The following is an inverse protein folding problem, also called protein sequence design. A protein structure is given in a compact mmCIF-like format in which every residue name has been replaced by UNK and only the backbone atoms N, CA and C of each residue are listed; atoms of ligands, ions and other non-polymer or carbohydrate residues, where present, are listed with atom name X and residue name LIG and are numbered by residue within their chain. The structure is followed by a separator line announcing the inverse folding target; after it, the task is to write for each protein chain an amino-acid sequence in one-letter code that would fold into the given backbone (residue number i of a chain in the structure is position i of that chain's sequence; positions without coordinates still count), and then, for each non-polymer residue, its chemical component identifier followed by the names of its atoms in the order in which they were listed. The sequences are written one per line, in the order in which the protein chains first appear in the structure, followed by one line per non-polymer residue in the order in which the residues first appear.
data_IF_422414151874
#
_entry.id   IF_422414151874
#
_cell.length_a   1.000
_cell.length_b   1.000
_cell.length_c   1.000
_cell.angle_alpha   90.00
_cell.angle_beta   90.00
_cell.angle_gamma   90.00
#
_symmetry.space_group_name_H-M   'P 1'
#
loop_
_entity.id
_entity.type
_entity.pdbx_description
1 polymer ?
#
# COMPACT_ATOMS: atom_id res chain seq x y z
N UNK A 1 -4.39 -6.15 -10.09
CA UNK A 1 -3.15 -6.03 -8.80
C UNK A 1 -3.29 -6.86 -7.88
N UNK A 2 -1.45 -7.36 -7.62
CA UNK A 2 -1.26 -8.48 -6.66
C UNK A 2 -1.47 -8.04 -5.36
N UNK A 3 -2.48 -8.46 -3.97
CA UNK A 3 -2.68 -8.33 -2.76
C UNK A 3 -1.48 -8.01 -2.10
N UNK A 4 -1.16 -6.73 -2.40
CA UNK A 4 -0.71 -6.23 -0.99
C UNK A 4 -0.53 -6.36 0.43
N UNK A 5 0.41 -7.18 0.59
CA UNK A 5 0.32 -8.00 1.75
C UNK A 5 0.41 -6.75 3.09
N UNK A 6 -0.15 -6.81 4.24
CA UNK A 6 -0.35 -5.91 5.22
C UNK A 6 0.89 -5.31 5.95
N UNK A 7 2.05 -6.35 5.71
CA UNK A 7 3.27 -6.20 6.11
C UNK A 7 3.87 -5.31 4.93
N UNK A 8 3.53 -5.55 3.59
CA UNK A 8 4.31 -4.64 2.91
C UNK A 8 3.90 -3.05 2.56
N UNK A 9 2.18 -2.85 3.18
CA UNK A 9 2.03 -1.59 3.38
C UNK A 9 2.66 -1.02 4.93
N UNK A 10 2.65 -1.56 5.99
CA UNK A 10 3.64 -0.72 6.84
C UNK A 10 4.96 -1.01 7.05
N UNK A 11 5.54 -1.76 6.07
CA UNK A 11 7.26 -1.41 5.38
C UNK A 11 7.53 -0.10 4.61
N UNK A 12 6.31 -0.16 3.62
CA UNK A 12 6.37 1.04 2.63
C UNK A 12 6.24 2.49 3.92
N UNK A 13 5.34 2.65 4.56
CA UNK A 13 5.04 3.70 5.45
C UNK A 13 5.95 4.07 6.28
N UNK A 14 7.16 3.04 6.44
CA UNK A 14 7.95 3.29 7.42
C UNK A 14 9.19 3.68 7.23
N UNK A 15 9.55 3.15 5.68
CA UNK A 15 10.71 3.44 4.73
C UNK A 15 10.33 4.91 4.35
N UNK A 16 9.39 5.19 4.25
CA UNK A 16 8.82 6.78 3.51
C UNK A 16 9.19 7.67 4.29
N UNK A 17 8.66 7.06 5.38
CA UNK A 17 9.59 8.26 6.77
C UNK A 17 10.83 8.22 7.07
N UNK A 18 11.43 7.41 6.83
CA UNK A 18 13.44 7.62 7.19
C UNK A 18 13.57 8.06 6.11
N UNK A 19 13.34 7.47 4.65
CA UNK A 19 13.51 8.20 3.43
C UNK A 19 13.42 9.81 2.90
N UNK A 20 12.39 10.12 4.00
CA UNK A 20 12.05 11.52 3.10
C UNK A 20 12.60 12.15 3.33
N UNK A 21 13.57 12.70 3.89
CA UNK A 21 14.86 13.80 3.41
C UNK A 21 15.48 13.69 2.03
N UNK A 22 15.98 12.27 2.25
CA UNK A 22 16.37 11.68 1.11
C UNK A 22 15.79 12.04 -0.41
N UNK A 23 14.58 11.35 -0.25
CA UNK A 23 13.37 11.71 -1.11
C UNK A 23 13.27 13.25 -1.90
N UNK A 24 12.88 13.80 -0.82
CA UNK A 24 13.11 15.63 -0.66
C UNK A 24 14.28 16.51 -1.67
N UNK A 25 15.30 15.75 -0.91
CA UNK A 25 16.96 16.11 -1.71
C UNK A 25 16.83 16.02 -3.15
N UNK A 26 16.27 14.72 -2.93
CA UNK A 26 16.32 14.35 -5.23
C UNK A 26 14.98 14.68 -5.77
N UNK A 27 14.22 15.38 -5.00
CA UNK A 27 12.48 15.99 -5.63
C UNK A 27 11.89 15.01 -5.66
N UNK A 28 12.24 13.68 -5.15
CA UNK A 28 11.39 12.89 -5.31
C UNK A 28 9.99 12.64 -4.16
N UNK A 29 9.69 12.96 -3.32
CA UNK A 29 8.39 12.91 -2.81
C UNK A 29 7.19 12.60 -3.58
N UNK A 30 6.25 12.07 -3.19
CA UNK A 30 5.16 12.22 -3.75
C UNK A 30 4.07 13.50 -4.50
N UNK A 31 4.23 14.49 -3.44
CA UNK A 31 3.97 16.10 -3.67
C UNK A 31 4.53 16.70 -4.69
N UNK A 32 5.96 16.51 -5.01
CA UNK A 32 6.63 16.69 -5.27
C UNK A 32 6.86 16.19 -7.35
N UNK A 33 6.57 14.90 -6.86
CA UNK A 33 6.81 13.83 -8.41
C UNK A 33 4.98 14.24 -9.14
N UNK A 34 4.16 15.33 -8.62
CA UNK A 34 2.56 15.61 -8.65
C UNK A 34 3.23 16.71 -8.82
N UNK A 35 3.51 17.60 -8.78
CA UNK A 35 3.73 18.80 -9.18
C UNK A 35 4.84 19.05 -10.18
N UNK A 36 5.34 18.74 -11.14
CA UNK A 36 6.64 18.55 -11.45
C UNK A 36 5.81 18.91 -13.13
N UNK A 37 6.61 19.26 -14.19
CA UNK A 37 5.89 19.04 -15.36
C UNK A 37 6.55 18.28 -16.00
N UNK A 38 6.51 17.89 -17.42
CA UNK A 38 6.97 16.70 -18.14
C UNK A 38 8.54 17.14 -18.55
N UNK A 39 8.86 17.66 -18.75
CA UNK A 39 10.18 18.03 -18.87
C UNK A 39 11.33 17.73 -17.25
N UNK A 40 10.82 18.11 -16.44
CA UNK A 40 10.82 17.94 -15.22
C UNK A 40 11.02 16.33 -14.52
N UNK A 41 10.14 16.00 -15.07
CA UNK A 41 9.93 14.57 -14.38
C UNK A 41 10.84 13.67 -15.39
N UNK A 42 10.96 13.96 -16.71
CA UNK A 42 12.43 13.00 -17.58
C UNK A 42 13.55 13.41 -16.70
N UNK A 43 13.77 14.34 -16.04
CA UNK A 43 15.27 14.50 -15.31
C UNK A 43 14.85 13.83 -13.91
N UNK A 44 13.91 14.06 -13.47
CA UNK A 44 13.17 12.88 -12.00
C UNK A 44 13.62 11.95 -12.69
N UNK A 45 12.95 11.00 -13.22
CA UNK A 45 13.09 9.24 -13.78
C UNK A 45 14.58 9.23 -13.82
N UNK A 46 15.11 10.37 -14.73
CA UNK A 46 16.62 9.81 -14.76
C UNK A 46 17.73 9.97 -13.51
N UNK A 47 17.21 10.51 -12.93
CA UNK A 47 17.76 10.82 -11.16
C UNK A 47 17.49 9.36 -10.26
N UNK A 48 16.59 9.05 -10.18
CA UNK A 48 16.03 7.46 -9.66
C UNK A 48 16.40 6.54 -10.63
N UNK A 49 16.42 6.18 -11.71
CA UNK A 49 17.34 5.38 -12.23
C UNK A 49 18.58 5.92 -11.97
N UNK A 50 19.62 6.53 -11.64
CA UNK A 50 20.76 6.94 -11.17
C UNK A 50 21.03 6.25 -9.74
N UNK A 51 19.70 6.63 -9.29
CA UNK A 51 19.84 6.32 -7.62
C UNK A 51 19.61 4.29 -7.56
N UNK A 52 18.71 4.10 -8.41
CA UNK A 52 18.35 2.58 -8.75
C UNK A 52 19.60 1.69 -8.80
N UNK A 53 20.69 2.07 -9.61
CA UNK A 53 21.99 1.40 -9.94
C UNK A 53 23.02 1.71 -8.85
N UNK A 54 22.77 2.69 -8.05
CA UNK A 54 23.82 3.11 -7.03
C UNK A 54 23.30 2.95 -5.66
N UNK A 55 21.74 2.30 -5.22
CA UNK A 55 21.24 1.83 -4.02
C UNK A 55 22.00 1.72 -2.59
N UNK A 56 23.18 1.55 -3.01
CA UNK A 56 24.62 1.16 -2.25
C UNK A 56 24.83 2.53 -1.09
N UNK A 57 24.25 3.52 -1.86
CA UNK A 57 25.47 4.94 -1.93
C UNK A 57 24.75 5.12 -0.64
N UNK A 58 23.21 4.70 -0.39
CA UNK A 58 22.26 5.35 0.69
C UNK A 58 22.32 4.77 2.34
N UNK A 59 21.53 5.46 3.16
CA UNK A 59 21.44 4.74 4.43
C UNK A 59 20.75 4.07 4.26
N UNK A 60 21.13 2.76 5.33
CA UNK A 60 20.03 1.71 5.38
C UNK A 60 19.34 1.65 6.62
N UNK A 61 17.99 1.38 6.75
CA UNK A 61 17.52 1.48 8.06
C UNK A 61 17.21 0.33 8.58
N UNK A 62 17.88 0.36 9.67
CA UNK A 62 18.31 -0.96 10.57
C UNK A 62 17.21 -1.13 11.52
N UNK A 63 16.28 -2.38 11.16
CA UNK A 63 15.22 -2.60 12.22
C UNK A 63 15.09 -3.56 13.30
N UNK A 64 14.74 -3.27 14.47
CA UNK A 64 14.25 -4.19 15.63
C UNK A 64 12.99 -4.36 15.60
N UNK A 65 12.33 -5.62 15.65
CA UNK A 65 11.21 -6.81 15.90
C UNK A 65 10.73 -6.25 17.68
N UNK A 66 10.00 -5.11 17.84
CA UNK A 66 10.04 -4.87 18.98
C UNK A 66 8.35 -5.11 19.55
N UNK A 67 8.26 -6.71 20.75
CA UNK A 67 6.95 -6.98 20.99
C UNK A 67 6.22 -6.52 21.92
N UNK A 68 5.51 -5.70 21.69
CA UNK A 68 4.93 -4.21 23.12
C UNK A 68 3.30 -4.70 22.42
N UNK A 69 2.92 -5.25 23.82
CA UNK A 69 1.36 -5.40 24.11
C UNK A 69 0.77 -6.20 23.38
N UNK A 70 1.15 -7.10 22.72
CA UNK A 70 0.55 -8.19 21.29
C UNK A 70 0.58 -7.63 19.97
N UNK A 71 1.29 -6.23 19.89
CA UNK A 71 1.54 -5.47 18.41
C UNK A 71 3.15 -6.18 18.43
N UNK A 72 3.67 -6.69 17.46
CA UNK A 72 4.78 -6.23 16.32
C UNK A 72 5.27 -5.30 16.15
N UNK A 73 5.52 -4.34 16.18
CA UNK A 73 6.35 -3.22 16.01
C UNK A 73 7.90 -3.05 15.05
N UNK A 74 8.12 -2.58 13.97
CA UNK A 74 8.95 -2.02 13.57
C UNK A 74 9.63 -0.90 14.24
N UNK A 75 10.75 -1.32 15.33
CA UNK A 75 11.59 0.10 15.60
C UNK A 75 12.92 0.06 15.11
N UNK A 76 13.42 1.97 14.85
CA UNK A 76 15.13 1.74 14.46
C UNK A 76 15.63 1.27 15.56
N UNK A 77 16.97 0.65 15.18
CA UNK A 77 17.69 -0.23 15.54
C UNK A 77 18.84 0.90 16.40
N UNK A 78 19.04 0.95 17.63
CA UNK A 78 20.03 1.59 17.60
C UNK A 78 21.71 1.02 17.61
N UNK A 79 21.52 0.20 17.43
CA UNK A 79 23.02 -0.89 17.21
C UNK A 79 23.08 -2.04 16.06
N UNK A 80 23.65 -2.19 15.43
CA UNK A 80 23.76 -3.33 14.20
C UNK A 80 23.24 -4.51 14.36
N UNK A 81 24.08 -5.01 16.41
CA UNK A 81 24.12 -6.34 16.31
C UNK A 81 22.50 -6.64 16.83
N UNK A 82 22.24 -5.66 17.01
CA UNK A 82 20.36 -6.33 17.65
C UNK A 82 19.27 -5.70 16.38
N UNK A 83 20.09 -5.56 15.25
CA UNK A 83 18.87 -5.10 14.16
C UNK A 83 18.65 -6.30 13.55
N UNK A 84 17.46 -7.02 13.43
CA UNK A 84 16.93 -8.22 12.92
C UNK A 84 16.98 -8.10 11.28
N UNK A 85 16.58 -7.01 10.51
CA UNK A 85 16.34 -6.95 9.06
C UNK A 85 17.16 -5.83 9.20
N UNK A 86 17.69 -5.37 7.79
CA UNK A 86 18.33 -4.19 7.47
C UNK A 86 17.22 -3.39 5.87
N UNK A 87 16.73 -2.59 5.84
CA UNK A 87 15.86 -1.97 4.71
C UNK A 87 16.71 -0.99 4.39
N UNK A 88 16.93 -1.04 2.86
CA UNK A 88 17.28 -0.34 1.65
C UNK A 88 16.42 0.63 1.61
N UNK A 89 17.17 1.77 0.60
CA UNK A 89 15.85 2.64 0.11
C UNK A 89 15.33 1.88 -1.31
N UNK A 90 15.99 1.10 -1.64
CA UNK A 90 15.49 0.55 -3.29
C UNK A 90 14.18 0.34 -3.25
N UNK A 91 13.09 -0.23 -2.50
CA UNK A 91 12.12 -0.80 -2.58
C UNK A 91 11.05 0.69 -3.10
N UNK A 92 11.39 1.82 -1.84
CA UNK A 92 11.18 3.18 -2.27
C UNK A 92 11.52 4.04 -3.66
N UNK A 93 12.32 3.83 -4.14
CA UNK A 93 12.52 4.11 -5.44
C UNK A 93 12.30 3.43 -6.73
N UNK A 94 12.06 2.42 -6.50
CA UNK A 94 11.55 1.74 -7.32
C UNK A 94 9.85 1.80 -7.70
N UNK A 95 9.30 2.38 -5.96
CA UNK A 95 7.59 2.76 -6.24
C UNK A 95 7.79 4.36 -6.97
N UNK A 96 8.90 4.93 -6.54
CA UNK A 96 8.87 6.74 -6.87
C UNK A 96 8.69 6.34 -8.46
N UNK A 97 9.99 5.26 -8.75
CA UNK A 97 9.63 5.12 -10.58
C UNK A 97 8.83 5.26 -11.08
N UNK A 98 7.97 4.30 -10.92
CA UNK A 98 6.24 4.02 -11.24
C UNK A 98 5.17 4.91 -11.00
N UNK A 99 5.43 5.77 -10.21
CA UNK A 99 4.69 6.70 -9.91
C UNK A 99 4.96 8.34 -10.79
N UNK A 100 6.34 7.88 -11.49
CA UNK A 100 6.63 9.32 -12.17
C UNK A 100 6.19 8.66 -13.66
N UNK A 101 6.86 7.52 -14.14
CA UNK A 101 6.14 7.13 -14.98
C UNK A 101 4.30 6.91 -15.51
N UNK A 102 3.69 6.71 -14.34
CA UNK A 102 2.30 6.82 -14.25
C UNK A 102 2.32 8.57 -14.70
N UNK A 103 2.71 9.27 -13.91
CA UNK A 103 2.72 10.68 -14.43
C UNK A 103 3.45 11.43 -15.87
N UNK A 104 4.03 10.94 -16.32
CA UNK A 104 4.40 11.23 -17.52
C UNK A 104 3.80 10.53 -18.51
N UNK A 105 2.92 9.39 -18.31
CA UNK A 105 2.06 9.48 -19.22
C UNK A 105 0.82 9.71 -19.22
N UNK A 106 0.13 10.39 -18.21
CA UNK A 106 -0.83 11.28 -18.06
C UNK A 106 -0.76 12.37 -18.70
N UNK A 107 0.41 12.86 -18.83
CA UNK A 107 0.94 14.67 -19.19
C UNK A 107 1.00 14.23 -20.48
N UNK A 108 1.83 13.61 -21.27
CA UNK A 108 2.03 13.32 -22.93
C UNK A 108 0.53 13.94 -23.94
N UNK A 109 -0.24 12.87 -23.37
CA UNK A 109 -1.24 13.06 -24.34
C UNK A 109 -1.95 14.91 -24.36
N UNK A 110 -1.47 15.27 -23.01
CA UNK A 110 -2.27 17.07 -23.18
C UNK A 110 -0.91 17.93 -23.87
N UNK A 111 0.48 17.20 -23.81
CA UNK A 111 1.34 18.17 -24.34
C UNK A 111 1.36 17.75 -25.93
N UNK A 112 1.31 16.74 -26.38
CA UNK A 112 1.27 16.43 -27.54
C UNK A 112 -0.03 16.95 -28.63
N UNK A 113 -0.98 17.30 -27.97
CA UNK A 113 -2.34 18.15 -28.75
C UNK A 113 -2.00 19.66 -28.65
N UNK A 114 -1.43 20.12 -27.33
CA UNK A 114 -0.62 21.39 -27.49
C UNK A 114 0.41 21.73 -28.71
N UNK A 115 1.64 21.13 -28.48
CA UNK A 115 2.08 20.89 -29.68
C UNK A 115 1.61 20.80 -31.07
N UNK A 116 0.61 19.78 -31.30
CA UNK A 116 -0.28 19.69 -32.28
C UNK A 116 -1.22 20.89 -32.71
N UNK A 117 -1.72 21.69 -31.74
CA UNK A 117 -1.90 23.00 -31.70
C UNK A 117 -1.29 23.92 -32.43
N UNK A 118 -0.24 23.91 -32.27
CA UNK A 118 0.43 24.95 -32.59
C UNK A 118 1.54 24.87 -33.57
N UNK A 119 1.33 23.46 -34.27
CA UNK A 119 1.73 23.45 -35.46
C UNK A 119 0.67 23.78 -36.43
N UNK A 120 -0.48 23.25 -35.99
CA UNK A 120 -1.80 23.74 -37.18
C UNK A 120 -1.70 25.40 -37.62
N UNK A 121 -1.54 25.75 -35.95
CA UNK A 121 -1.84 27.07 -36.03
C UNK A 121 -0.64 28.01 -37.35
N UNK A 122 0.43 27.39 -37.37
CA UNK A 122 1.66 27.63 -37.66
C UNK A 122 1.81 27.41 -39.03
N UNK A 123 1.69 26.39 -39.52
CA UNK A 123 1.39 25.70 -40.90
C UNK A 123 0.16 26.10 -41.54
N UNK A 124 -1.56 26.12 -41.29
CA UNK A 124 -2.38 26.29 -42.25
C UNK A 124 -2.57 27.49 -42.24
N UNK A 125 -2.33 27.82 -43.37
CA UNK A 125 -2.82 29.15 -43.82
C UNK A 125 -4.50 29.48 -43.66
N UNK A 126 -5.15 28.45 -44.44
CA UNK A 126 -6.44 28.63 -44.65
C UNK A 126 -7.03 29.01 -43.34
N UNK A 127 -8.14 29.93 -43.37
CA UNK A 127 -8.56 30.16 -41.54
C UNK A 127 -9.81 29.13 -41.66
N UNK A 128 -10.59 28.68 -42.61
CA UNK A 128 -11.89 27.65 -42.36
C UNK A 128 -11.23 26.35 -41.96
N UNK A 129 -10.10 25.59 -42.63
CA UNK A 129 -9.53 24.54 -42.85
C UNK A 129 -9.29 24.68 -41.28
N UNK A 130 -7.85 25.79 -40.86
CA UNK A 130 -7.66 25.76 -39.55
C UNK A 130 -8.31 25.49 -38.18
N UNK A 131 -9.41 26.22 -38.44
CA UNK A 131 -10.83 26.15 -37.65
C UNK A 131 -11.55 24.85 -37.24
N UNK A 132 -11.41 24.28 -38.57
CA UNK A 132 -12.20 22.82 -38.17
C UNK A 132 -11.03 21.72 -37.78
N UNK A 133 -9.92 22.04 -38.36
CA UNK A 133 -8.91 21.15 -37.91
C UNK A 133 -7.97 21.50 -35.59
N UNK A 134 -8.28 22.36 -35.76
CA UNK A 134 -8.60 22.71 -34.27
C UNK A 134 -10.12 22.38 -33.31
N UNK A 135 -10.96 22.62 -33.91
CA UNK A 135 -12.48 21.71 -33.05
C UNK A 135 -12.20 20.47 -33.16
N UNK A 136 -11.90 19.59 -34.15
CA UNK A 136 -11.71 17.87 -34.27
C UNK A 136 -10.25 17.75 -33.24
N UNK A 137 -9.44 18.69 -33.00
CA UNK A 137 -8.75 18.47 -32.18
C UNK A 137 -9.51 18.33 -30.67
N UNK A 138 -10.41 19.24 -30.81
CA UNK A 138 -10.71 19.77 -29.12
C UNK A 138 -11.97 18.31 -29.20
N UNK A 139 -12.65 18.22 -29.76
CA UNK A 139 -13.18 17.13 -29.49
C UNK A 139 -12.60 15.70 -29.24
N UNK A 140 -11.64 15.27 -29.99
CA UNK A 140 -11.21 13.69 -30.03
C UNK A 140 -10.53 14.13 -28.66
N UNK A 141 -9.89 15.56 -28.15
CA UNK A 141 -9.06 15.40 -26.88
C UNK A 141 -9.88 15.57 -25.58
N UNK A 142 -11.19 15.88 -25.50
CA UNK A 142 -12.46 15.94 -24.62
C UNK A 142 -12.72 14.21 -24.98
N UNK A 143 -12.99 13.53 -25.61
CA UNK A 143 -13.27 11.61 -26.01
C UNK A 143 -12.48 11.45 -24.94
N UNK A 144 -10.91 11.41 -25.33
CA UNK A 144 -10.31 11.03 -24.71
C UNK A 144 -9.78 11.01 -23.28
N UNK A 145 -10.06 12.39 -22.68
CA UNK A 145 -10.05 12.30 -21.71
C UNK A 145 -11.49 11.77 -20.95
N UNK A 146 -12.57 11.83 -21.71
CA UNK A 146 -13.75 10.96 -20.65
C UNK A 146 -13.38 9.65 -20.82
N UNK A 147 -12.96 9.26 -21.81
CA UNK A 147 -12.64 7.81 -22.01
C UNK A 147 -11.26 7.33 -21.13
N UNK A 148 -10.04 7.98 -20.31
CA UNK A 148 -9.55 8.55 -19.27
C UNK A 148 -10.27 8.16 -17.48
N UNK A 149 -10.67 8.91 -17.81
CA UNK A 149 -11.67 9.46 -16.54
C UNK A 149 -12.61 8.09 -16.03
N UNK A 150 -13.68 7.64 -17.09
CA UNK A 150 -14.33 6.17 -17.06
C UNK A 150 -13.31 4.90 -16.57
N UNK A 151 -12.16 5.12 -17.35
CA UNK A 151 -11.11 3.80 -17.05
C UNK A 151 -10.41 3.94 -15.77
N UNK A 152 -10.35 5.51 -14.95
CA UNK A 152 -9.86 5.66 -13.79
C UNK A 152 -10.90 4.92 -13.11
N UNK A 153 -12.44 5.39 -13.11
CA UNK A 153 -13.34 5.23 -12.05
C UNK A 153 -13.14 3.34 -11.98
N UNK A 154 -13.75 2.87 -13.47
CA UNK A 154 -13.85 1.62 -13.47
C UNK A 154 -12.60 0.91 -12.74
N UNK A 155 -11.34 1.55 -12.63
CA UNK A 155 -10.24 0.90 -11.79
C UNK A 155 -10.51 1.12 -10.44
N UNK A 156 -10.89 2.33 -9.94
CA UNK A 156 -10.86 2.50 -8.66
C UNK A 156 -12.21 1.64 -8.53
N UNK A 157 -13.55 1.23 -8.51
CA UNK A 157 -14.44 0.14 -8.06
C UNK A 157 -13.71 -1.07 -8.45
N UNK A 158 -12.83 -1.94 -9.09
CA UNK A 158 -12.57 -2.62 -9.31
C UNK A 158 -11.40 -3.25 -7.97
N UNK A 159 -10.96 -2.24 -7.48
CA UNK A 159 -10.00 -2.09 -6.56
C UNK A 159 -11.00 -2.28 -5.35
N UNK A 160 -11.81 -1.08 -5.49
CA UNK A 160 -12.67 -1.18 -3.95
C UNK A 160 -13.58 -2.48 -3.84
N UNK A 161 -14.06 -3.12 -4.86
CA UNK A 161 -14.23 -4.53 -5.02
C UNK A 161 -13.53 -5.50 -4.26
N UNK A 162 -12.61 -5.88 -4.58
CA UNK A 162 -11.30 -6.07 -4.11
C UNK A 162 -10.69 -6.05 -2.80
N UNK A 163 -10.43 -5.05 -2.19
CA UNK A 163 -10.81 -4.98 -1.32
C UNK A 163 -11.64 -5.29 -0.27
N UNK A 164 -13.13 -5.34 -0.42
CA UNK A 164 -14.12 -5.58 0.35
C UNK A 164 -14.07 -7.52 0.43
N UNK A 165 -13.91 -7.60 -1.04
CA UNK A 165 -13.59 -9.21 -0.94
C UNK A 165 -12.68 -9.99 0.06
N UNK A 166 -11.34 -9.20 0.06
CA UNK A 166 -10.42 -9.71 0.61
C UNK A 166 -10.43 -9.49 2.61
N UNK A 167 -11.45 -8.25 2.85
CA UNK A 167 -12.07 -8.02 3.99
C UNK A 167 -12.76 -9.21 4.13
N UNK A 168 -14.08 -9.86 3.17
CA UNK A 168 -14.64 -10.82 3.71
C UNK A 168 -13.50 -12.20 3.99
N UNK A 169 -12.52 -12.62 3.01
CA UNK A 169 -12.03 -13.54 3.17
C UNK A 169 -10.93 -13.78 4.39
N UNK A 170 -11.10 -12.26 5.39
CA UNK A 170 -10.45 -12.68 6.62
C UNK A 170 -11.06 -12.52 7.55
N UNK A 171 -12.31 -12.28 7.32
CA UNK A 171 -13.35 -12.14 8.50
C UNK A 171 -13.73 -13.98 8.55
N UNK A 172 -14.19 -14.50 7.58
CA UNK A 172 -14.19 -16.08 6.83
C UNK A 172 -13.48 -16.92 7.91
N UNK A 173 -12.08 -16.45 7.71
CA UNK A 173 -10.40 -17.20 8.11
C UNK A 173 -10.59 -16.86 9.89
N UNK A 174 -10.68 -15.48 10.26
CA UNK A 174 -11.13 -15.54 11.77
C UNK A 174 -12.22 -16.58 12.20
N UNK A 175 -13.56 -16.10 11.79
CA UNK A 175 -14.40 -17.05 12.77
C UNK A 175 -13.98 -18.76 12.59
N UNK A 176 -13.09 -19.04 11.11
CA UNK A 176 -13.06 -20.79 11.19
C UNK A 176 -12.07 -20.90 12.33
N UNK A 177 -11.25 -19.72 12.76
CA UNK A 177 -10.14 -19.95 14.15
C UNK A 177 -11.16 -20.10 15.47
N UNK A 178 -12.07 -18.81 15.20
CA UNK A 178 -13.10 -18.31 16.15
C UNK A 178 -13.90 -20.11 16.98
N UNK A 179 -14.17 -20.49 15.66
CA UNK A 179 -14.95 -22.02 15.99
C UNK A 179 -13.96 -23.06 16.48
N UNK A 180 -12.82 -23.05 16.09
CA UNK A 180 -11.80 -24.22 16.19
C UNK A 180 -11.72 -24.02 17.53
N UNK A 181 -11.21 -23.17 18.42
CA UNK A 181 -11.17 -22.28 19.77
C UNK A 181 -12.32 -23.18 20.28
N UNK A 182 -13.69 -22.78 20.05
CA UNK A 182 -15.14 -23.04 20.50
C UNK A 182 -15.01 -25.04 20.63
N UNK A 183 -14.65 -25.01 19.60
CA UNK A 183 -14.71 -27.14 19.82
C UNK A 183 -14.05 -27.59 20.63
N UNK A 184 -12.43 -27.12 20.69
CA UNK A 184 -11.38 -27.23 21.98
C UNK A 184 -11.91 -27.28 23.34
N UNK A 185 -12.94 -25.89 22.89
CA UNK A 185 -13.55 -25.50 24.69
C UNK A 185 -14.84 -26.48 25.29
N UNK A 186 -15.08 -26.89 24.02
CA UNK A 186 -16.43 -27.88 24.17
C UNK A 186 -16.13 -29.34 24.52
N UNK A 187 -14.81 -30.32 23.90
CA UNK A 187 -13.94 -31.37 24.19
C UNK A 187 -13.31 -31.11 25.50
N UNK A 188 -12.91 -29.87 25.71
CA UNK A 188 -12.23 -29.44 27.20
C UNK A 188 -13.13 -29.67 28.65
N UNK A 189 -14.51 -28.95 28.36
CA UNK A 189 -16.06 -29.09 29.14
C UNK A 189 -16.63 -30.56 28.97
N UNK A 190 -16.23 -31.45 27.98
CA UNK A 190 -17.16 -32.58 28.39
C UNK A 190 -15.65 -33.80 28.51
N UNK A 191 -14.24 -33.40 28.59
CA UNK A 191 -13.39 -34.13 29.53
C UNK A 191 -13.30 -34.23 30.99
N UNK A 192 -13.98 -32.23 31.22
CA UNK A 192 -14.23 -32.39 32.55
C UNK A 192 -15.50 -33.24 33.54
N UNK A 193 -16.45 -33.38 32.45
CA UNK A 193 -17.83 -33.85 32.93
C UNK A 193 -17.56 -35.64 33.41
N UNK A 194 -16.48 -35.98 32.24
CA UNK A 194 -16.53 -37.32 32.56
C UNK A 194 -15.74 -37.68 33.92
N UNK A 195 -16.13 -38.65 34.67
CA UNK A 195 -16.11 -38.90 36.05
C UNK A 195 -14.50 -39.62 36.73
N UNK A 196 -13.59 -39.57 35.84
CA UNK A 196 -12.56 -40.02 36.13
C UNK A 196 -11.46 -39.03 35.98
N UNK A 197 -11.72 -37.58 36.16
CA UNK A 197 -10.80 -36.45 36.15
C UNK A 197 -9.79 -36.72 37.43
N UNK A 198 -8.61 -36.71 36.66
CA UNK A 198 -6.89 -37.11 37.95
C UNK A 198 -7.33 -35.41 38.19
N UNK A 199 -7.05 -34.88 39.74
CA UNK A 199 -6.48 -33.34 40.40
C UNK A 199 -5.78 -32.70 39.52
N UNK A 200 -4.77 -33.23 38.50
CA UNK A 200 -3.62 -32.61 37.97
C UNK A 200 -4.49 -32.59 36.72
N UNK A 201 -5.52 -33.27 35.77
CA UNK A 201 -6.30 -32.79 34.62
C UNK A 201 -7.20 -31.61 34.80
N UNK A 202 -7.64 -31.88 36.18
CA UNK A 202 -8.61 -30.37 36.62
C UNK A 202 -7.93 -29.17 36.79
N UNK A 203 -6.67 -29.20 37.49
CA UNK A 203 -5.68 -28.00 37.11
C UNK A 203 -5.02 -27.80 35.91
N UNK A 204 -4.69 -28.52 34.92
CA UNK A 204 -4.45 -28.15 33.49
C UNK A 204 -5.66 -27.90 32.62
N UNK A 205 -7.06 -28.28 32.87
CA UNK A 205 -7.85 -27.95 31.95
C UNK A 205 -8.25 -26.44 32.76
N UNK A 206 -7.96 -25.99 33.44
CA UNK A 206 -8.51 -24.32 34.61
C UNK A 206 -7.47 -23.50 33.89
N UNK A 207 -5.91 -23.98 33.50
CA UNK A 207 -5.35 -22.92 33.18
C UNK A 207 -5.52 -23.02 31.67
N UNK A 208 -5.96 -24.56 30.72
CA UNK A 208 -6.42 -23.67 29.29
C UNK A 208 -7.53 -23.29 29.43
N UNK A 209 -8.48 -23.26 29.93
CA UNK A 209 -9.76 -22.33 30.06
C UNK A 209 -9.05 -20.63 29.95
N UNK A 210 -8.58 -20.43 31.18
CA UNK A 210 -8.22 -19.49 31.63
C UNK A 210 -7.20 -18.70 30.76
N UNK A 211 -6.50 -19.26 29.98
CA UNK A 211 -5.52 -18.97 28.80
C UNK A 211 -6.29 -18.65 27.19
N UNK A 212 -7.68 -18.92 27.40
CA UNK A 212 -8.53 -19.09 26.27
C UNK A 212 -9.61 -17.75 26.52
N UNK A 213 -9.85 -17.58 27.65
CA UNK A 213 -10.63 -16.76 28.32
C UNK A 213 -10.10 -15.43 27.60
N UNK A 214 -8.50 -15.48 28.47
CA UNK A 214 -7.67 -14.30 28.92
C UNK A 214 -7.37 -13.78 27.22
N UNK A 215 -7.04 -14.85 26.06
CA UNK A 215 -7.33 -14.29 24.83
C UNK A 215 -8.37 -13.87 24.02
N UNK A 216 -9.83 -14.30 24.97
CA UNK A 216 -10.97 -13.51 24.40
C UNK A 216 -11.45 -11.83 24.58
N UNK A 217 -10.90 -11.65 26.00
CA UNK A 217 -10.68 -10.45 26.34
C UNK A 217 -9.74 -9.09 25.57
N UNK A 218 -8.62 -9.87 25.03
CA UNK A 218 -7.80 -9.28 23.84
C UNK A 218 -8.78 -8.83 22.52
N UNK A 219 -9.20 -10.24 22.15
CA UNK A 219 -10.31 -10.06 20.82
C UNK A 219 -11.40 -9.31 21.10
N UNK A 220 -12.09 -9.58 21.82
CA UNK A 220 -13.49 -8.12 22.56
C UNK A 220 -12.76 -6.85 22.37
N UNK A 221 -11.93 -6.53 22.88
CA UNK A 221 -11.25 -5.30 23.29
C UNK A 221 -10.53 -4.99 21.41
N UNK A 222 -10.37 -5.86 20.76
CA UNK A 222 -10.00 -5.27 19.53
C UNK A 222 -10.89 -5.11 18.54
N UNK A 223 -12.14 -5.56 18.25
CA UNK A 223 -13.15 -5.60 18.34
C UNK A 223 -14.38 -3.93 18.41
N UNK A 224 -13.90 -3.97 19.25
CA UNK A 224 -14.44 -2.59 19.82
C UNK A 224 -13.96 -1.36 19.37
N UNK A 225 -12.54 -1.36 19.56
CA UNK A 225 -11.80 -0.38 19.00
C UNK A 225 -11.86 -0.22 17.58
N UNK A 226 -12.01 -1.30 16.83
CA UNK A 226 -12.74 -1.29 15.57
C UNK A 226 -13.97 -0.89 15.03
N UNK A 227 -14.56 -0.51 15.68
CA UNK A 227 -16.30 -0.66 15.75
C UNK A 227 -16.73 1.08 15.99
N UNK A 228 -15.59 1.95 17.07
CA UNK A 228 -15.66 2.77 17.27
C UNK A 228 -14.62 4.00 16.82
N UNK A 229 -13.83 3.84 16.57
CA UNK A 229 -12.25 4.54 15.55
C UNK A 229 -12.67 4.26 14.27
#
# INVERSE_FOLDING_TARGET
MGSVNPVDTQVTTFTDGFFKATLQQLRLTVDQIMAQSLAELQTSLETVNTAIEHPDSFPVARVELAAKAGTVLFVLADKAENAQMELGILPTLLERKTLILERINSLRPAEQIKDFRQEVSASVTDPETREHLLKVLDEHAAMEKERSERLDRERAEATAGLATEATNLTTEVAFTELKHRTDTLEKLADKLDSEKVTKYDVVTITFAILAAIGGMTTAVLALIKWVIG
#
